data_IF_110877460546
#
_entry.id   IF_110877460546
#
_cell.length_a   1.000
_cell.length_b   1.000
_cell.length_c   1.000
_cell.angle_alpha   90.00
_cell.angle_beta   90.00
_cell.angle_gamma   90.00
#
_symmetry.space_group_name_H-M   'P 1'
#
loop_
_entity.id
_entity.type
_entity.pdbx_description
1 polymer ?
#
# COMPACT_ATOMS: atom_id res chain seq x y z
N UNK A 1 -8.73 14.41 20.82
CA UNK A 1 -8.35 14.44 19.69
C UNK A 1 -7.66 13.49 18.70
N UNK A 2 -7.22 14.26 17.51
CA UNK A 2 -6.41 12.96 16.41
C UNK A 2 -5.19 13.45 16.70
N UNK A 3 -4.13 13.06 16.65
CA UNK A 3 -2.68 13.23 16.31
C UNK A 3 -2.05 12.69 14.98
N UNK A 4 -2.19 13.91 13.94
CA UNK A 4 -1.61 13.41 12.61
C UNK A 4 0.13 13.32 12.53
N UNK A 5 0.65 12.40 11.93
CA UNK A 5 1.90 12.32 11.71
C UNK A 5 2.31 12.64 10.24
N UNK A 6 2.80 13.50 9.43
CA UNK A 6 2.75 13.19 8.21
C UNK A 6 4.07 12.58 7.48
N UNK A 7 4.28 11.86 6.87
CA UNK A 7 5.47 11.23 6.37
C UNK A 7 6.14 11.57 5.21
N UNK A 8 7.71 11.59 5.41
CA UNK A 8 8.24 11.64 4.19
C UNK A 8 8.67 10.26 3.45
N UNK A 9 9.18 9.94 2.86
CA UNK A 9 9.03 8.91 2.95
C UNK A 9 9.88 8.68 1.21
N UNK A 10 10.86 7.83 0.88
CA UNK A 10 11.66 7.66 -0.25
C UNK A 10 10.77 6.89 -1.45
N UNK A 11 10.46 7.87 -2.48
CA UNK A 11 10.00 7.78 -3.60
C UNK A 11 10.73 6.23 -4.60
N UNK A 12 9.87 6.03 -5.84
CA UNK A 12 10.69 5.49 -6.88
C UNK A 12 11.97 6.07 -7.60
N UNK A 13 12.37 7.42 -7.04
CA UNK A 13 12.66 7.97 -7.92
C UNK A 13 14.44 7.98 -7.06
N UNK A 14 14.18 8.16 -5.16
CA UNK A 14 15.21 7.63 -4.78
C UNK A 14 15.97 6.40 -4.16
N UNK A 15 15.07 5.64 -4.06
CA UNK A 15 15.44 4.05 -3.54
C UNK A 15 14.12 3.46 -4.29
N UNK A 16 14.12 2.27 -5.06
CA UNK A 16 12.98 1.43 -5.22
C UNK A 16 12.41 0.65 -4.09
N UNK A 17 11.41 -0.18 -4.54
CA UNK A 17 10.68 -1.10 -3.49
C UNK A 17 11.74 -2.23 -2.56
N UNK A 18 11.77 -1.93 -1.52
CA UNK A 18 10.49 -1.96 -0.66
C UNK A 18 10.91 -0.98 0.23
N UNK A 19 11.89 0.28 -0.37
CA UNK A 19 12.38 1.27 0.53
C UNK A 19 11.19 2.23 1.28
N UNK A 20 10.05 2.69 0.38
CA UNK A 20 8.81 3.16 1.03
C UNK A 20 7.97 2.84 1.91
N UNK A 21 7.84 1.24 1.81
CA UNK A 21 7.25 0.34 2.57
C UNK A 21 8.55 0.30 4.08
N UNK A 22 9.60 0.24 3.73
CA UNK A 22 10.43 0.47 4.41
C UNK A 22 10.96 1.57 5.91
N UNK A 23 10.37 2.60 5.08
CA UNK A 23 9.92 4.35 5.64
C UNK A 23 8.59 4.19 6.43
N UNK A 24 7.75 3.56 5.81
CA UNK A 24 6.30 3.79 6.94
C UNK A 24 6.57 2.66 7.97
N UNK A 25 6.79 1.70 7.41
CA UNK A 25 7.12 0.56 8.48
C UNK A 25 8.02 0.88 10.05
N UNK A 26 9.13 2.03 9.84
CA UNK A 26 9.98 2.53 10.58
C UNK A 26 8.87 3.73 11.55
N UNK A 27 8.17 4.74 10.43
CA UNK A 27 7.38 5.80 10.68
C UNK A 27 6.27 5.35 11.96
N UNK A 28 5.94 3.74 11.89
CA UNK A 28 4.95 3.11 12.59
C UNK A 28 5.04 3.28 14.17
N UNK A 29 6.51 2.28 13.85
CA UNK A 29 7.29 1.97 14.79
C UNK A 29 7.88 3.11 16.11
N UNK A 30 8.40 4.29 15.01
CA UNK A 30 8.77 5.46 15.67
C UNK A 30 7.72 6.10 16.70
N UNK A 31 6.29 6.09 15.65
CA UNK A 31 5.27 6.92 16.55
C UNK A 31 4.85 6.14 17.45
N UNK A 32 5.06 4.67 17.69
CA UNK A 32 4.91 4.09 18.84
C UNK A 32 5.97 4.80 20.06
N UNK A 33 6.89 4.05 19.39
CA UNK A 33 8.26 4.38 20.34
C UNK A 33 7.77 6.11 21.42
N UNK A 34 7.41 7.34 20.49
CA UNK A 34 7.16 8.93 20.99
C UNK A 34 6.22 9.12 21.31
N UNK A 35 4.69 7.87 21.34
CA UNK A 35 3.24 8.02 21.90
C UNK A 35 3.32 9.23 23.08
N UNK A 36 3.98 9.12 23.87
CA UNK A 36 4.07 9.69 25.02
C UNK A 36 4.01 11.28 24.82
N UNK A 37 5.52 11.52 24.06
CA UNK A 37 5.64 12.66 23.48
C UNK A 37 4.72 13.67 22.55
N UNK A 38 4.15 12.55 21.53
CA UNK A 38 3.17 13.10 20.88
C UNK A 38 1.06 13.12 21.55
N UNK A 39 0.77 12.53 23.02
CA UNK A 39 0.25 13.25 23.62
C UNK A 39 -0.52 11.99 23.18
N UNK A 40 0.18 10.81 22.91
CA UNK A 40 -1.16 9.75 22.20
C UNK A 40 -0.90 8.47 22.81
N UNK A 41 -1.37 7.24 21.77
CA UNK A 41 -1.30 6.34 22.99
C UNK A 41 -0.29 5.36 21.52
N UNK A 42 0.59 4.29 22.30
CA UNK A 42 1.53 3.32 21.01
C UNK A 42 0.22 2.23 20.62
N UNK A 43 -0.17 2.04 21.31
CA UNK A 43 -1.41 0.84 20.98
C UNK A 43 -2.70 1.62 19.58
N UNK A 44 -2.71 2.41 19.61
CA UNK A 44 -3.95 3.39 18.96
C UNK A 44 -3.42 3.97 17.65
N UNK A 45 -2.32 3.65 16.98
CA UNK A 45 -1.51 4.53 15.65
C UNK A 45 -2.32 3.60 14.36
N UNK A 46 -2.97 4.61 13.68
CA UNK A 46 -3.82 3.99 12.07
C UNK A 46 -2.78 4.39 11.21
N UNK A 47 -3.24 4.20 10.03
CA UNK A 47 -2.53 4.48 8.70
C UNK A 47 -3.51 5.23 8.01
N UNK A 48 -3.19 6.38 7.04
CA UNK A 48 -3.85 6.45 6.14
C UNK A 48 -3.15 7.36 4.92
N UNK A 49 -3.63 6.56 3.54
CA UNK A 49 -3.33 7.14 2.48
C UNK A 49 -3.86 7.46 1.34
N UNK A 50 -3.50 7.53 0.18
CA UNK A 50 -4.52 7.68 -0.79
C UNK A 50 -3.43 7.58 -2.13
N UNK A 51 -4.34 6.63 -3.05
CA UNK A 51 -3.83 6.30 -4.03
C UNK A 51 -1.82 5.24 -3.70
N UNK A 52 -1.22 5.36 -3.97
CA UNK A 52 0.37 4.50 -3.82
C UNK A 52 0.42 4.63 -2.45
N UNK A 53 0.02 5.77 -1.41
CA UNK A 53 0.29 5.96 -0.49
C UNK A 53 -0.77 4.82 0.59
N UNK A 54 -2.07 4.89 -0.10
CA UNK A 54 -2.78 3.96 0.13
C UNK A 54 -2.82 2.49 0.24
N UNK A 55 -2.13 2.19 -1.06
CA UNK A 55 -1.32 0.53 -0.97
C UNK A 55 0.05 0.74 -0.12
N UNK A 56 1.16 1.28 -0.18
CA UNK A 56 1.71 1.24 0.92
C UNK A 56 1.43 0.69 2.40
N UNK A 57 0.45 1.96 2.92
CA UNK A 57 -0.15 1.42 4.05
C UNK A 57 -1.43 0.40 4.46
N UNK A 58 -1.59 0.10 3.17
CA UNK A 58 -2.35 -1.59 3.65
C UNK A 58 -0.96 -2.67 3.49
N UNK A 59 -0.25 -2.41 2.54
CA UNK A 59 1.27 -2.90 2.73
C UNK A 59 1.93 -3.73 4.02
N UNK A 60 2.20 -2.35 4.78
CA UNK A 60 2.64 -2.27 5.99
C UNK A 60 1.73 -3.15 6.91
N UNK A 61 0.70 -2.88 6.64
CA UNK A 61 -0.76 -2.73 8.20
C UNK A 61 -0.76 -4.83 7.86
N UNK A 62 -0.60 -4.88 6.33
CA UNK A 62 -0.90 -6.67 6.55
C UNK A 62 0.29 -7.59 6.83
N UNK A 63 1.70 -6.79 6.59
CA UNK A 63 2.55 -7.73 7.33
C UNK A 63 3.68 -6.58 8.07
N UNK A 64 2.85 -6.36 9.57
CA UNK A 64 3.81 -5.63 10.49
C UNK A 64 5.06 -6.39 10.66
N UNK A 65 5.38 -7.41 10.85
CA UNK A 65 6.58 -8.28 10.98
C UNK A 65 7.54 -8.43 9.52
N UNK A 66 7.17 -8.54 8.62
CA UNK A 66 7.72 -8.53 7.65
C UNK A 66 9.42 -8.52 7.91
N UNK A 67 10.92 -8.53 8.24
CA UNK A 67 11.56 -8.24 8.38
C UNK A 67 12.41 -7.32 7.51
N UNK A 68 12.20 -7.61 6.10
CA UNK A 68 12.18 -6.41 4.85
C UNK A 68 12.17 -5.55 4.86
N UNK A 69 10.79 -5.17 5.56
CA UNK A 69 9.83 -4.07 5.89
C UNK A 69 10.30 -3.26 7.37
N UNK A 70 10.87 -4.21 8.24
CA UNK A 70 11.49 -3.70 9.84
C UNK A 70 13.05 -3.40 9.49
N UNK A 71 13.52 -3.28 8.27
CA UNK A 71 14.87 -3.01 8.12
C UNK A 71 15.36 -1.62 8.61
N UNK A 72 14.49 -0.77 8.77
CA UNK A 72 15.72 0.33 9.00
C UNK A 72 15.36 0.45 10.98
N UNK A 73 16.36 0.17 11.89
CA UNK A 73 16.75 0.03 13.39
C UNK A 73 15.56 1.33 14.31
N UNK A 74 15.24 1.29 15.07
CA UNK A 74 15.35 1.91 16.08
C UNK A 74 15.98 2.64 16.84
N UNK A 75 16.38 3.40 17.24
CA UNK A 75 17.13 4.34 17.97
C UNK A 75 18.06 3.12 18.91
N UNK A 76 19.30 3.26 19.10
CA UNK A 76 20.03 2.41 19.97
C UNK A 76 19.48 2.42 21.42
N UNK A 77 19.19 1.26 21.86
CA UNK A 77 18.46 1.14 23.34
C UNK A 77 17.16 1.69 23.26
N UNK A 78 16.20 1.71 22.56
CA UNK A 78 14.32 2.08 22.38
C UNK A 78 14.17 0.72 22.84
N UNK A 79 12.78 0.94 23.46
CA UNK A 79 12.11 -0.06 23.52
C UNK A 79 11.59 -0.88 22.04
N UNK A 80 11.64 -2.72 21.85
CA UNK A 80 10.90 -2.61 20.80
C UNK A 80 9.71 -2.38 20.39
N UNK A 81 9.39 -2.16 19.39
CA UNK A 81 7.89 -1.72 19.11
C UNK A 81 7.97 -2.60 17.24
N UNK A 82 6.49 -2.97 16.88
CA UNK A 82 6.35 -3.53 15.84
C UNK A 82 5.37 -2.55 14.67
N UNK A 83 5.06 -2.81 13.60
CA UNK A 83 4.74 -1.74 12.72
C UNK A 83 3.22 -2.59 12.87
N UNK A 84 2.56 -2.79 13.68
CA UNK A 84 0.95 -3.29 13.58
C UNK A 84 0.21 -1.90 13.73
N UNK A 85 -1.45 -1.99 13.35
CA UNK A 85 -2.31 -0.57 13.64
C UNK A 85 -3.29 -1.02 13.65
N UNK A 86 -4.50 -0.19 14.24
CA UNK A 86 -5.42 -0.70 14.94
C UNK A 86 -6.40 -0.40 13.57
N UNK A 87 -6.01 0.55 12.39
CA UNK A 87 -6.69 0.20 11.53
C UNK A 87 -6.20 0.83 10.23
N UNK A 88 -6.44 0.90 8.99
CA UNK A 88 -6.36 1.64 7.33
C UNK A 88 -7.29 2.38 7.21
N UNK A 89 -7.23 3.56 7.21
CA UNK A 89 -8.01 4.15 6.36
C UNK A 89 -7.34 4.96 4.77
N UNK A 90 -7.93 3.92 3.34
CA UNK A 90 -7.67 4.79 2.12
C UNK A 90 -8.62 5.49 1.16
N UNK A 91 -8.03 5.99 0.55
CA UNK A 91 -8.63 7.02 -0.50
C UNK A 91 -8.21 6.27 -1.85
N UNK A 92 -8.72 5.66 -2.83
CA UNK A 92 -8.73 5.38 -4.34
C UNK A 92 -7.05 4.42 -4.34
N UNK A 93 -6.95 3.60 -3.71
CA UNK A 93 -5.36 2.52 -3.54
C UNK A 93 -5.12 1.86 -4.85
N UNK A 94 -3.68 2.17 -4.58
CA UNK A 94 -3.28 1.23 -6.04
C UNK A 94 -3.13 -0.08 -4.86
N UNK A 95 -4.35 -0.63 -4.86
CA UNK A 95 -4.27 -2.17 -4.55
C UNK A 95 -4.00 -3.47 -4.82
N UNK A 96 -4.06 -3.18 -6.16
CA UNK A 96 -2.87 -4.55 -6.89
C UNK A 96 -2.28 -3.91 -8.21
N UNK A 97 -1.22 -3.17 -7.60
CA UNK A 97 0.09 -3.09 -8.70
C UNK A 97 0.63 -3.47 -9.70
N UNK A 98 0.19 -5.09 -9.96
CA UNK A 98 0.60 -5.30 -11.06
C UNK A 98 -0.38 -5.85 -12.30
N UNK A 99 -1.80 -5.62 -11.32
CA UNK A 99 -3.00 -5.30 -12.07
C UNK A 99 -3.33 -4.02 -12.83
N UNK A 100 -2.85 -3.39 -12.63
CA UNK A 100 -2.63 -1.60 -12.53
C UNK A 100 -1.48 -1.32 -13.62
N UNK A 101 -0.53 -2.39 -13.77
CA UNK A 101 0.25 -1.57 -14.35
C UNK A 101 -0.09 -2.01 -15.95
N UNK A 102 -0.52 -3.60 -15.95
CA UNK A 102 -1.00 -4.24 -17.41
C UNK A 102 -2.41 -3.20 -17.57
N UNK A 103 -2.95 -3.27 -16.70
CA UNK A 103 -4.30 -2.38 -17.20
C UNK A 103 -3.89 -0.71 -18.22
N UNK A 104 -2.39 -0.43 -17.26
CA UNK A 104 -1.90 1.00 -18.27
C UNK A 104 -1.45 0.51 -19.38
N UNK A 105 -0.29 -0.64 -19.40
CA UNK A 105 -0.14 -0.66 -20.47
C UNK A 105 -1.34 -1.24 -22.07
N UNK A 106 -2.36 -1.79 -21.21
CA UNK A 106 -3.92 -1.89 -22.42
C UNK A 106 -3.82 -0.48 -22.69
N UNK A 107 -4.42 0.58 -21.93
CA UNK A 107 -4.60 1.57 -22.37
C UNK A 107 -3.78 2.33 -22.72
N UNK A 108 -2.33 2.40 -22.78
CA UNK A 108 -1.91 3.47 -23.70
C UNK A 108 -1.54 2.72 -25.24
N UNK A 109 -1.85 1.34 -25.48
CA UNK A 109 -1.98 0.65 -26.89
C UNK A 109 -3.16 0.82 -27.29
N UNK A 110 -4.42 1.19 -27.03
CA UNK A 110 -5.63 1.60 -27.13
C UNK A 110 -5.55 2.63 -28.74
N UNK A 111 -6.15 2.20 -29.32
CA UNK A 111 -6.48 3.30 -30.64
C UNK A 111 -6.55 4.91 -30.02
N UNK A 112 -7.22 5.28 -28.97
CA UNK A 112 -7.11 6.70 -28.50
C UNK A 112 -6.96 6.20 -26.80
N UNK A 113 -5.48 6.48 -26.80
CA UNK A 113 -4.71 6.20 -25.64
C UNK A 113 -4.86 7.80 -24.67
N UNK A 114 -6.06 7.12 -23.53
CA UNK A 114 -5.88 8.92 -22.56
C UNK A 114 -4.20 8.84 -22.18
N UNK A 115 -4.01 9.85 -21.43
CA UNK A 115 -3.19 10.58 -21.15
C UNK A 115 -2.24 10.11 -19.90
N UNK A 116 -2.72 9.41 -19.00
CA UNK A 116 -2.46 8.84 -17.83
C UNK A 116 -1.77 8.18 -17.90
N UNK A 117 -1.62 6.55 -18.91
CA UNK A 117 -1.08 5.63 -18.37
C UNK A 117 0.50 5.55 -18.68
N UNK A 118 1.08 6.19 -19.53
CA UNK A 118 2.55 6.65 -19.70
C UNK A 118 3.54 7.09 -18.62
N UNK A 119 2.77 7.96 -17.66
CA UNK A 119 3.10 8.44 -16.80
C UNK A 119 3.27 7.37 -15.47
N UNK A 120 2.66 6.60 -15.54
CA UNK A 120 1.77 5.71 -14.35
C UNK A 120 3.04 4.11 -14.68
N UNK A 121 3.42 4.01 -15.92
CA UNK A 121 3.87 3.20 -16.52
C UNK A 121 5.23 3.37 -15.88
N UNK A 122 5.85 4.45 -16.30
CA UNK A 122 7.33 5.30 -16.16
C UNK A 122 7.74 4.86 -14.55
N UNK A 123 6.49 5.32 -13.91
CA UNK A 123 6.48 5.67 -12.11
C UNK A 123 6.84 4.05 -11.67
N UNK A 124 6.02 3.04 -12.04
CA UNK A 124 6.09 1.59 -11.91
C UNK A 124 7.03 1.07 -11.98
N UNK A 125 7.65 1.28 -13.36
CA UNK A 125 9.10 0.70 -13.63
C UNK A 125 10.43 1.34 -12.34
N UNK A 126 10.17 2.37 -12.81
CA UNK A 126 11.32 3.32 -11.78
C UNK A 126 10.76 2.61 -10.21
N UNK A 127 9.53 2.32 -9.58
CA UNK A 127 9.52 1.62 -8.07
C UNK A 127 9.79 0.46 -7.77
N UNK A 128 8.75 -0.32 -9.41
CA UNK A 128 8.88 -2.12 -8.85
C UNK A 128 10.18 -2.60 -9.55
N UNK A 129 10.30 -2.20 -10.86
CA UNK A 129 11.50 -2.64 -11.30
C UNK A 129 11.29 -3.73 -11.81
N UNK A 130 10.10 -4.77 -11.74
CA UNK A 130 9.68 -6.08 -11.97
C UNK A 130 8.08 -6.42 -11.41
N UNK A 131 7.50 -6.89 -13.12
CA UNK A 131 6.13 -7.50 -12.31
C UNK A 131 6.48 -8.65 -11.63
N UNK A 132 7.32 -8.99 -11.02
CA UNK A 132 7.58 -9.80 -9.73
C UNK A 132 7.57 -9.56 -8.50
N UNK A 133 7.82 -8.59 -8.33
CA UNK A 133 8.01 -7.06 -7.59
C UNK A 133 6.37 -6.75 -7.07
N UNK A 134 6.23 -6.48 -8.33
CA UNK A 134 4.87 -5.62 -8.61
C UNK A 134 3.80 -7.02 -7.64
N UNK A 135 3.86 -8.45 -8.02
CA UNK A 135 3.45 -9.63 -7.50
C UNK A 135 3.46 -10.05 -6.07
N UNK A 136 4.91 -9.71 -5.70
CA UNK A 136 5.27 -10.10 -4.37
C UNK A 136 4.93 -8.80 -3.48
N UNK A 137 4.67 -7.30 -3.84
CA UNK A 137 4.58 -6.38 -2.88
C UNK A 137 2.91 -5.68 -2.88
N UNK A 138 2.19 -7.33 -4.00
CA UNK A 138 0.35 -6.97 -3.51
C UNK A 138 -0.27 -7.35 -2.78
N UNK A 139 -1.61 -6.29 -2.11
CA UNK A 139 -1.84 -6.42 -0.95
C UNK A 139 -3.16 -8.02 -1.88
N UNK A 140 -4.11 -7.44 -2.95
CA UNK A 140 -4.89 -8.35 -3.71
C UNK A 140 -4.10 -9.79 -3.70
N UNK A 141 -2.83 -9.64 -4.55
CA UNK A 141 -2.24 -10.89 -4.87
C UNK A 141 -2.01 -11.87 -3.47
N UNK A 142 -2.17 -11.24 -2.32
CA UNK A 142 -1.32 -11.92 -0.91
C UNK A 142 -2.44 -12.66 -0.07
N UNK A 143 -3.83 -11.97 -0.72
CA UNK A 143 -5.03 -12.56 0.28
C UNK A 143 -5.26 -13.50 -1.05
N UNK A 144 -5.00 -13.65 -2.36
CA UNK A 144 -5.35 -14.47 -2.87
C UNK A 144 -4.48 -15.63 -2.96
N UNK A 145 -3.26 -15.78 -2.85
CA UNK A 145 -2.47 -16.61 -2.29
C UNK A 145 -2.75 -17.57 -0.91
N UNK A 146 -3.43 -17.00 -0.28
CA UNK A 146 -3.50 -17.22 0.93
C UNK A 146 -2.45 -17.26 1.97
N UNK A 147 -1.80 -16.32 1.57
CA UNK A 147 -0.81 -15.77 2.83
C UNK A 147 -1.18 -15.48 4.25
N UNK A 148 -0.10 -15.94 5.22
CA UNK A 148 -0.63 -15.45 6.48
C UNK A 148 -0.20 -13.99 6.69
N UNK A 149 -1.14 -13.10 6.68
CA UNK A 149 -1.24 -11.51 6.83
C UNK A 149 -2.04 -11.35 7.89
N UNK A 150 -1.84 -10.13 8.10
CA UNK A 150 -3.49 -9.55 9.33
C UNK A 150 -3.80 -8.80 8.55
N UNK A 151 -5.54 -8.52 8.76
CA UNK A 151 -6.13 -7.96 8.39
C UNK A 151 -6.73 -6.69 8.95
N UNK A 152 -6.59 -5.85 9.72
CA UNK A 152 -6.74 -4.84 10.46
C UNK A 152 -8.44 -4.55 10.10
N UNK A 153 -9.36 -3.52 10.93
CA UNK A 153 -10.28 -2.60 10.08
C UNK A 153 -9.69 -2.01 9.12
N UNK A 154 -10.44 -1.59 8.33
CA UNK A 154 -10.30 -1.14 6.85
C UNK A 154 -11.47 -0.07 6.59
N UNK A 155 -11.27 0.96 6.01
CA UNK A 155 -12.11 1.85 5.25
C UNK A 155 -11.31 2.51 4.26
N UNK A 156 -12.66 2.02 2.61
CA UNK A 156 -12.37 2.55 1.32
C UNK A 156 -12.65 3.54 0.51
N UNK A 157 -12.44 4.77 0.94
CA UNK A 157 -12.67 5.70 -0.01
C UNK A 157 -12.99 5.47 -1.51
N UNK A 158 -13.99 5.63 -2.65
CA UNK A 158 -13.60 5.41 -3.98
C UNK A 158 -14.43 6.41 -4.39
N UNK A 159 -13.60 7.52 -5.69
CA UNK A 159 -14.66 8.46 -6.48
C UNK A 159 -15.79 7.64 -7.49
N UNK A 160 -16.14 7.97 -8.05
CA UNK A 160 -17.35 7.43 -9.44
C UNK A 160 -16.56 8.12 -10.50
N UNK A 161 -16.29 7.16 -11.18
CA UNK A 161 -16.02 7.58 -12.97
C UNK A 161 -14.37 7.34 -12.54
N UNK A 162 -13.76 6.67 -12.14
CA UNK A 162 -12.32 7.09 -11.19
C UNK A 162 -11.62 6.01 -12.29
N UNK A 163 -11.35 5.64 -13.50
CA UNK A 163 -11.15 4.75 -14.36
C UNK A 163 -9.55 4.18 -14.58
N UNK A 164 -9.06 4.70 -13.78
CA UNK A 164 -7.52 4.72 -13.11
C UNK A 164 -7.70 3.64 -12.23
N UNK A 165 -8.48 3.91 -10.82
CA UNK A 165 -8.30 3.00 -9.78
C UNK A 165 -9.44 1.89 -9.92
N UNK A 166 -10.55 2.29 -10.38
CA UNK A 166 -11.74 1.57 -10.50
C UNK A 166 -11.96 1.14 -11.99
N UNK A 167 -11.44 -0.24 -11.97
CA UNK A 167 -11.62 -0.80 -13.91
C UNK A 167 -11.41 -2.74 -13.22
N UNK A 168 -11.70 -3.72 -13.91
CA UNK A 168 -11.76 -4.18 -14.12
C UNK A 168 -11.11 -5.17 -14.81
N UNK A 169 -10.25 -5.91 -14.25
CA UNK A 169 -9.39 -6.82 -14.63
C UNK A 169 -9.22 -7.64 -15.75
N UNK A 170 -9.27 -7.78 -16.51
CA UNK A 170 -9.44 -8.64 -17.65
C UNK A 170 -8.51 -9.93 -17.77
N UNK A 171 -7.61 -10.34 -16.96
CA UNK A 171 -6.97 -11.06 -16.65
C UNK A 171 -6.83 -12.30 -15.03
N UNK A 172 -8.60 -11.44 -14.50
CA UNK A 172 -8.67 -12.25 -13.46
C UNK A 172 -10.19 -12.67 -13.88
N UNK A 173 -10.38 -14.13 -13.18
CA UNK A 173 -11.87 -14.45 -13.11
C UNK A 173 -12.81 -13.69 -12.43
N UNK A 174 -12.71 -13.06 -11.11
CA UNK A 174 -13.01 -12.20 -10.70
C UNK A 174 -14.34 -11.71 -11.13
N UNK A 175 -15.53 -11.76 -11.06
CA UNK A 175 -16.52 -10.72 -11.33
C UNK A 175 -16.73 -9.72 -10.84
N UNK A 176 -15.78 -8.77 -10.84
CA UNK A 176 -16.16 -7.17 -9.95
C UNK A 176 -14.69 -6.15 -10.65
N UNK A 177 -14.84 -5.50 -10.24
CA UNK A 177 -12.98 -4.54 -10.16
C UNK A 177 -12.32 -4.57 -9.05
N UNK A 178 -11.56 -4.20 -9.83
CA UNK A 178 -10.39 -4.49 -8.56
C UNK A 178 -10.89 -4.05 -7.34
N UNK A 179 -11.65 -2.59 -6.68
CA UNK A 179 -12.01 -2.62 -5.35
C UNK A 179 -12.97 -3.48 -4.74
N UNK A 180 -13.75 -4.23 -5.46
CA UNK A 180 -14.80 -5.20 -5.37
C UNK A 180 -14.08 -6.27 -5.26
N UNK A 181 -12.74 -6.82 -5.74
CA UNK A 181 -12.12 -7.71 -5.71
C UNK A 181 -11.14 -8.14 -4.39
N UNK A 182 -10.86 -6.87 -3.70
CA UNK A 182 -10.05 -6.54 -2.57
C UNK A 182 -10.56 -7.18 -1.92
N UNK A 183 -11.98 -5.98 -1.51
CA UNK A 183 -12.50 -5.89 -0.30
C UNK A 183 -13.11 -7.23 -0.27
N UNK A 184 -13.66 -8.06 -1.41
CA UNK A 184 -14.16 -9.65 -1.20
C UNK A 184 -13.27 -10.80 -0.39
N UNK A 185 -11.68 -10.50 -0.99
CA UNK A 185 -10.62 -11.06 -0.70
C UNK A 185 -10.76 -10.92 1.22
N UNK A 186 -10.30 -9.77 1.35
CA UNK A 186 -10.35 -8.89 2.67
C UNK A 186 -11.43 -9.66 3.84
N UNK A 187 -12.23 -9.25 3.45
CA UNK A 187 -13.90 -9.93 4.45
C UNK A 187 -13.51 -11.45 4.46
N UNK A 188 -13.10 -12.91 3.46
CA UNK A 188 -13.39 -14.30 3.32
C UNK A 188 -11.73 -14.39 4.65
#
# INVERSE_FOLDING_TARGET
GVVSVALDFRSGNEDPYPASVQDINYAVRWTKLNAAKLKTRPNLVGLSGQSSGGHLAMLVAMRPHDPRYAAIPLPAGSPAHDATVRCVIMTWPVINPLSRYRHAKRAEASANPPAWPKSIIARQDSYWQSEANMAEGNPTMALERGEKVLTPPAIWFQGQADTMHDYKDVESDFDGNEPQRFCARYRA
#
